data_IF_741518220028
#
_entry.id   IF_741518220028
#
_cell.length_a   1.000
_cell.length_b   1.000
_cell.length_c   1.000
_cell.angle_alpha   90.00
_cell.angle_beta   90.00
_cell.angle_gamma   90.00
#
_symmetry.space_group_name_H-M   'P 1'
#
loop_
_entity.id
_entity.type
_entity.pdbx_description
1 polymer ?
#
# COMPACT_ATOMS: atom_id res chain seq x y z
N UNK A 1 -7.62 -5.29 21.45
CA UNK A 1 -9.19 -4.42 21.70
C UNK A 1 -9.58 -5.83 22.18
N UNK A 2 -10.81 -5.63 22.89
CA UNK A 2 -11.64 -6.44 23.01
C UNK A 2 -12.52 -7.20 21.72
N UNK A 3 -12.62 -7.98 21.57
CA UNK A 3 -13.25 -9.34 20.29
C UNK A 3 -14.56 -8.57 20.71
N UNK A 4 -14.88 -7.77 19.58
CA UNK A 4 -16.63 -7.27 19.59
C UNK A 4 -17.49 -8.36 18.95
N UNK A 5 -18.17 -8.69 19.81
CA UNK A 5 -19.82 -9.97 19.07
C UNK A 5 -20.70 -9.11 18.21
N UNK A 6 -21.31 -10.26 17.83
CA UNK A 6 -22.39 -9.92 16.77
C UNK A 6 -23.57 -9.06 17.85
N UNK A 7 -23.80 -9.23 18.91
CA UNK A 7 -24.68 -8.68 19.78
C UNK A 7 -24.01 -6.98 20.10
N UNK A 8 -22.32 -6.78 20.33
CA UNK A 8 -22.00 -5.78 20.39
C UNK A 8 -22.03 -4.77 18.98
N UNK A 9 -22.61 -5.43 17.77
CA UNK A 9 -22.55 -4.31 16.57
C UNK A 9 -24.11 -4.34 16.51
N UNK A 10 -25.13 -5.32 16.99
CA UNK A 10 -26.38 -5.18 16.84
C UNK A 10 -26.86 -3.92 18.03
N UNK A 11 -25.87 -3.64 19.20
CA UNK A 11 -26.17 -2.90 20.48
C UNK A 11 -25.56 -1.18 19.38
N UNK A 12 -24.76 -1.69 18.97
CA UNK A 12 -23.80 -0.43 18.10
C UNK A 12 -25.21 0.73 17.24
N UNK A 13 -25.36 -0.52 16.65
CA UNK A 13 -26.34 -0.43 15.73
C UNK A 13 -27.70 0.65 15.93
N UNK A 14 -28.12 -0.19 16.94
CA UNK A 14 -29.17 0.38 17.72
C UNK A 14 -29.14 2.19 18.70
N UNK A 15 -28.04 1.81 19.38
CA UNK A 15 -27.56 3.01 19.71
C UNK A 15 -27.27 4.08 19.09
N UNK A 16 -26.58 4.13 18.28
CA UNK A 16 -26.07 5.13 17.06
C UNK A 16 -27.43 5.89 16.22
N UNK A 17 -28.12 5.11 15.98
CA UNK A 17 -29.63 5.13 14.98
C UNK A 17 -29.03 4.45 13.95
N UNK A 18 -28.21 3.65 13.55
CA UNK A 18 -27.62 3.54 12.24
C UNK A 18 -28.84 2.91 11.37
N UNK A 19 -28.63 3.57 10.12
CA UNK A 19 -29.91 3.68 8.65
C UNK A 19 -29.50 2.41 8.26
N UNK A 20 -28.14 2.46 7.47
CA UNK A 20 -28.00 1.41 6.84
C UNK A 20 -26.03 0.45 7.29
N UNK A 21 -25.73 -0.91 6.72
CA UNK A 21 -24.83 -1.53 7.17
C UNK A 21 -23.96 -1.27 5.65
N UNK A 22 -22.59 -1.07 5.48
CA UNK A 22 -21.87 -1.20 4.01
C UNK A 22 -20.90 -2.54 4.92
N UNK A 23 -21.20 -3.27 3.55
CA UNK A 23 -20.64 -4.22 3.72
C UNK A 23 -19.22 -4.62 2.69
N UNK A 24 -18.20 -4.03 3.00
CA UNK A 24 -16.90 -4.31 2.62
C UNK A 24 -15.92 -5.01 2.25
N UNK A 25 -15.25 -5.77 1.65
CA UNK A 25 -14.31 -6.34 1.51
C UNK A 25 -13.60 -5.95 0.22
N UNK A 26 -12.17 -6.73 0.11
CA UNK A 26 -11.19 -5.94 -1.01
C UNK A 26 -11.08 -7.03 -1.91
N UNK A 27 -10.75 -6.85 -3.52
CA UNK A 27 -10.58 -7.67 -5.21
C UNK A 27 -9.10 -7.90 -4.90
N UNK A 28 -8.79 -8.84 -5.61
CA UNK A 28 -7.48 -8.99 -5.36
C UNK A 28 -6.31 -8.22 -5.53
N UNK A 29 -6.37 -7.22 -6.86
CA UNK A 29 -5.77 -6.32 -7.28
C UNK A 29 -5.48 -4.91 -5.95
N UNK A 30 -6.55 -4.97 -5.09
CA UNK A 30 -6.64 -4.08 -3.37
C UNK A 30 -7.61 -2.98 -3.85
N UNK A 31 -8.90 -3.17 -4.44
CA UNK A 31 -9.79 -2.15 -4.55
C UNK A 31 -10.69 -2.56 -3.52
N UNK A 32 -11.47 -1.46 -3.33
CA UNK A 32 -12.43 -1.96 -2.13
C UNK A 32 -13.85 -1.93 -2.57
N UNK A 33 -14.26 -3.15 -2.77
CA UNK A 33 -15.57 -3.34 -2.53
C UNK A 33 -17.06 -3.56 -2.09
N UNK A 34 -17.88 -3.40 -2.22
CA UNK A 34 -19.18 -2.88 -1.22
C UNK A 34 -20.71 -3.08 -1.53
N UNK A 35 -21.02 -3.77 -0.75
CA UNK A 35 -22.87 -3.65 -0.84
C UNK A 35 -23.06 -3.20 0.48
N UNK A 36 -24.80 -2.39 0.20
CA UNK A 36 -25.27 -1.83 1.28
C UNK A 36 -26.77 -2.89 1.55
N UNK A 37 -27.17 -2.77 2.69
CA UNK A 37 -28.32 -3.48 3.77
C UNK A 37 -28.68 -2.15 4.21
N UNK A 38 -29.73 -2.11 4.27
CA UNK A 38 -30.79 -1.54 5.34
C UNK A 38 -30.84 -2.18 7.15
N UNK A 39 -30.34 -1.58 7.67
CA UNK A 39 -30.10 -1.85 9.09
C UNK A 39 -31.46 -2.66 9.87
N UNK A 40 -32.78 -2.40 8.95
CA UNK A 40 -33.44 -2.91 9.82
C UNK A 40 -33.56 -4.64 9.43
N UNK A 41 -32.89 -4.63 8.60
CA UNK A 41 -33.03 -5.98 7.98
C UNK A 41 -31.58 -7.15 8.67
N UNK A 42 -30.68 -6.29 9.24
CA UNK A 42 -29.77 -6.94 10.49
C UNK A 42 -30.45 -7.65 11.41
N UNK A 43 -30.06 -8.89 11.21
CA UNK A 43 -30.36 -10.05 13.06
C UNK A 43 -28.88 -10.57 13.04
N UNK A 44 -28.95 -11.41 13.81
CA UNK A 44 -27.59 -12.41 14.02
C UNK A 44 -27.34 -13.62 13.02
N UNK A 45 -28.86 -13.89 12.66
CA UNK A 45 -28.18 -15.17 11.23
C UNK A 45 -27.42 -14.23 10.10
N UNK A 46 -27.65 -12.88 9.86
CA UNK A 46 -26.70 -12.71 8.90
C UNK A 46 -25.34 -12.56 9.03
N UNK A 47 -25.03 -12.27 10.33
CA UNK A 47 -23.52 -12.78 10.68
C UNK A 47 -23.50 -14.06 10.79
N UNK A 48 -23.88 -15.10 11.31
CA UNK A 48 -24.21 -16.64 11.58
C UNK A 48 -23.66 -17.52 9.40
N UNK A 49 -24.76 -16.89 9.39
CA UNK A 49 -25.24 -17.58 7.76
C UNK A 49 -24.30 -16.96 6.44
N UNK A 50 -24.00 -15.85 6.67
CA UNK A 50 -23.28 -14.87 6.06
C UNK A 50 -23.99 -14.05 4.54
N UNK A 51 -23.59 -13.29 3.93
CA UNK A 51 -23.92 -12.62 3.10
C UNK A 51 -23.25 -13.84 1.63
N UNK A 52 -24.43 -13.72 0.38
CA UNK A 52 -24.03 -14.29 -0.62
C UNK A 52 -23.75 -13.12 -1.42
N UNK A 53 -22.74 -13.60 -2.80
CA UNK A 53 -22.80 -12.54 -3.85
C UNK A 53 -21.91 -13.34 -4.96
N UNK A 54 -22.18 -12.48 -6.18
CA UNK A 54 -21.35 -13.38 -7.12
C UNK A 54 -19.86 -12.73 -7.43
N UNK A 55 -18.81 -13.89 -6.75
CA UNK A 55 -17.28 -13.79 -7.12
C UNK A 55 -17.31 -13.32 -8.28
N UNK A 56 -17.48 -14.11 -9.47
CA UNK A 56 -17.05 -13.59 -11.00
C UNK A 56 -17.28 -12.44 -11.48
N UNK A 57 -18.11 -11.48 -10.93
CA UNK A 57 -17.94 -10.31 -10.96
C UNK A 57 -16.84 -9.30 -10.25
N UNK A 58 -15.76 -10.21 -9.24
CA UNK A 58 -15.04 -9.56 -8.96
C UNK A 58 -13.67 -9.74 -9.41
N UNK A 59 -12.98 -8.56 -9.46
CA UNK A 59 -11.61 -8.72 -10.06
C UNK A 59 -10.58 -9.54 -9.40
N UNK A 60 -10.01 -10.36 -10.47
CA UNK A 60 -9.22 -11.59 -9.55
C UNK A 60 -9.85 -12.94 -8.86
N UNK A 61 -11.23 -12.73 -8.99
CA UNK A 61 -11.83 -14.09 -7.86
C UNK A 61 -12.11 -15.08 -8.57
N UNK A 62 -13.13 -15.89 -8.69
CA UNK A 62 -13.98 -16.63 -9.66
C UNK A 62 -14.41 -16.78 -11.10
N UNK A 63 -14.58 -17.57 -11.71
CA UNK A 63 -14.84 -17.95 -13.30
C UNK A 63 -16.93 -17.70 -12.64
N UNK A 64 -17.24 -17.77 -13.65
CA UNK A 64 -18.65 -17.15 -14.14
C UNK A 64 -19.64 -18.72 -13.67
N UNK A 65 -18.75 -19.86 -13.83
CA UNK A 65 -19.57 -21.33 -13.52
C UNK A 65 -19.43 -21.98 -11.95
N UNK A 66 -18.28 -21.08 -11.06
CA UNK A 66 -18.56 -21.21 -9.96
C UNK A 66 -18.12 -19.71 -9.15
N UNK A 67 -19.36 -19.00 -9.16
CA UNK A 67 -19.85 -17.39 -9.15
C UNK A 67 -20.14 -17.74 -7.42
N UNK A 68 -20.83 -18.19 -7.04
CA UNK A 68 -21.58 -18.10 -5.89
C UNK A 68 -20.04 -17.97 -4.57
N UNK A 69 -20.17 -16.99 -3.85
CA UNK A 69 -19.18 -17.10 -2.70
C UNK A 69 -19.88 -16.25 -1.77
N UNK A 70 -19.34 -16.26 -0.68
CA UNK A 70 -20.33 -16.12 1.08
C UNK A 70 -18.79 -14.73 1.66
N UNK A 71 -19.73 -13.95 2.22
CA UNK A 71 -19.31 -12.63 2.96
C UNK A 71 -19.16 -13.02 4.41
N UNK A 72 -18.21 -13.52 5.53
CA UNK A 72 -18.86 -13.78 6.68
C UNK A 72 -18.11 -12.17 7.56
N UNK A 73 -18.32 -11.73 8.36
CA UNK A 73 -18.24 -10.09 8.93
C UNK A 73 -17.17 -10.55 10.03
N UNK A 74 -15.87 -9.30 9.74
CA UNK A 74 -15.15 -8.71 10.84
C UNK A 74 -15.74 -7.76 12.25
N UNK A 75 -16.15 -7.97 12.84
CA UNK A 75 -16.60 -7.33 13.63
C UNK A 75 -15.78 -6.08 14.46
N UNK A 76 -14.48 -6.82 14.40
CA UNK A 76 -13.10 -5.23 15.00
C UNK A 76 -13.32 -4.45 14.08
N UNK A 77 -13.55 -4.68 12.99
CA UNK A 77 -13.92 -3.24 12.08
C UNK A 77 -15.09 -2.64 11.98
N UNK A 78 -15.59 -2.53 12.78
CA UNK A 78 -16.96 -1.53 12.77
C UNK A 78 -16.88 -0.52 12.99
N UNK A 79 -17.35 0.74 12.11
CA UNK A 79 -16.84 1.99 12.32
C UNK A 79 -18.08 2.89 11.13
N UNK A 80 -18.68 4.08 12.18
CA UNK A 80 -19.49 5.07 11.45
C UNK A 80 -18.62 5.30 10.19
N UNK A 81 -19.23 5.82 9.21
CA UNK A 81 -18.60 6.40 8.03
C UNK A 81 -19.07 7.56 8.27
N UNK A 82 -18.04 8.25 7.57
CA UNK A 82 -17.88 10.25 7.76
C UNK A 82 -18.57 10.44 6.95
N UNK A 83 -18.48 10.00 5.75
CA UNK A 83 -19.25 10.54 4.06
C UNK A 83 -20.63 10.45 3.94
N UNK A 84 -21.21 9.00 4.27
CA UNK A 84 -22.52 8.84 4.37
C UNK A 84 -23.68 10.19 4.38
N UNK A 85 -24.34 10.62 3.89
CA UNK A 85 -25.43 11.10 3.95
C UNK A 85 -26.67 10.81 5.43
N UNK A 86 -26.95 9.57 5.20
CA UNK A 86 -27.94 8.43 6.20
C UNK A 86 -26.12 7.66 6.95
N UNK A 87 -26.83 7.63 8.26
CA UNK A 87 -25.93 7.08 8.85
C UNK A 87 -25.85 5.90 8.85
N UNK A 88 -24.42 5.12 8.35
CA UNK A 88 -24.11 4.19 8.07
C UNK A 88 -22.69 3.41 8.99
N UNK A 89 -22.87 2.23 9.27
CA UNK A 89 -22.00 1.50 9.67
C UNK A 89 -20.83 0.84 8.31
N UNK A 90 -19.83 0.58 8.63
CA UNK A 90 -18.95 0.47 7.41
C UNK A 90 -18.43 -0.78 8.37
N UNK A 91 -18.31 -2.25 7.65
CA UNK A 91 -17.89 -3.28 8.50
C UNK A 91 -17.20 -4.37 7.36
N UNK A 92 -16.06 -4.84 7.71
CA UNK A 92 -15.29 -5.44 6.79
C UNK A 92 -15.61 -6.89 6.70
N UNK A 93 -15.55 -7.74 5.77
CA UNK A 93 -15.97 -9.32 5.46
C UNK A 93 -14.85 -9.47 5.15
N UNK A 94 -14.64 -10.92 5.53
CA UNK A 94 -14.12 -12.22 4.89
C UNK A 94 -14.63 -13.07 3.66
N UNK A 95 -14.11 -13.55 2.34
CA UNK A 95 -14.60 -14.39 1.65
C UNK A 95 -14.41 -15.78 2.22
N UNK A 96 -15.54 -16.61 1.75
CA UNK A 96 -15.42 -17.49 2.37
C UNK A 96 -16.45 -18.26 0.94
N UNK A 97 -16.07 -19.87 0.64
CA UNK A 97 -16.58 -20.53 -0.25
C UNK A 97 -18.10 -21.22 0.50
N UNK A 98 -19.06 -20.74 -0.61
CA UNK A 98 -20.51 -21.20 0.38
C UNK A 98 -21.00 -22.55 0.89
N UNK A 99 -20.19 -23.60 0.13
CA UNK A 99 -20.32 -25.04 0.43
C UNK A 99 -19.27 -25.68 1.65
N UNK A 100 -18.23 -25.20 2.09
CA UNK A 100 -17.29 -25.72 2.66
C UNK A 100 -17.00 -24.81 3.91
N UNK A 101 -17.08 -23.57 3.56
CA UNK A 101 -16.95 -22.03 4.59
C UNK A 101 -15.55 -22.15 4.79
N UNK A 102 -14.98 -22.56 4.38
CA UNK A 102 -13.54 -22.45 4.20
C UNK A 102 -12.65 -20.89 3.51
N UNK A 103 -12.57 -20.87 4.28
CA UNK A 103 -11.74 -19.09 3.32
C UNK A 103 -11.12 -19.36 2.00
N UNK A 104 -11.68 -18.45 1.65
CA UNK A 104 -11.23 -18.65 -0.27
C UNK A 104 -9.98 -18.16 -0.30
N UNK A 105 -9.16 -18.73 -0.82
CA UNK A 105 -7.92 -19.14 -1.24
C UNK A 105 -7.43 -17.41 -1.66
N UNK A 106 -8.06 -16.59 -2.80
CA UNK A 106 -7.79 -14.97 -2.90
C UNK A 106 -8.25 -13.97 -2.52
N UNK A 107 -8.78 -14.39 -1.24
CA UNK A 107 -9.18 -13.37 -0.64
C UNK A 107 -7.90 -12.42 0.37
N UNK A 108 -7.41 -10.89 -0.11
CA UNK A 108 -6.62 -10.87 0.49
C UNK A 108 -6.08 -10.76 1.64
N UNK A 109 -7.46 -9.82 2.49
CA UNK A 109 -7.65 -10.06 3.80
C UNK A 109 -7.31 -11.79 4.75
N UNK A 110 -8.01 -12.99 4.43
CA UNK A 110 -7.67 -13.88 4.56
C UNK A 110 -5.97 -14.42 4.31
N UNK A 111 -5.42 -14.22 3.57
CA UNK A 111 -3.69 -13.79 3.32
C UNK A 111 -3.16 -13.13 4.19
N UNK A 112 -3.49 -12.37 4.45
CA UNK A 112 -2.90 -11.51 5.43
C UNK A 112 -3.68 -12.12 6.93
N UNK A 113 -4.40 -12.59 7.81
CA UNK A 113 -4.95 -13.24 8.58
C UNK A 113 -4.03 -14.74 8.84
N UNK A 114 -3.74 -15.58 7.40
CA UNK A 114 -2.71 -16.66 7.51
C UNK A 114 -1.81 -16.31 7.92
N UNK A 115 -0.90 -15.01 7.27
CA UNK A 115 0.49 -14.60 7.51
C UNK A 115 0.63 -14.35 9.03
N UNK A 116 -0.15 -13.79 9.77
CA UNK A 116 0.15 -13.95 11.06
C UNK A 116 -0.23 -15.19 12.11
N UNK A 117 -1.18 -15.83 11.68
CA UNK A 117 -1.58 -17.42 12.28
C UNK A 117 -0.11 -17.93 12.02
N UNK A 118 0.25 -18.45 11.01
CA UNK A 118 1.57 -18.83 10.38
C UNK A 118 2.76 -18.39 11.28
N UNK A 119 2.90 -16.80 11.59
CA UNK A 119 4.41 -16.48 12.35
C UNK A 119 4.25 -17.12 13.76
N UNK A 120 2.49 -16.94 14.22
CA UNK A 120 2.50 -17.77 15.43
C UNK A 120 2.80 -19.33 15.53
N UNK A 121 2.70 -19.54 15.07
CA UNK A 121 2.72 -21.00 14.22
C UNK A 121 4.16 -21.90 14.16
N UNK A 122 4.98 -20.85 13.81
CA UNK A 122 6.79 -21.41 13.94
C UNK A 122 7.32 -20.83 14.81
N UNK A 123 6.50 -20.11 15.97
CA UNK A 123 7.17 -20.02 17.47
C UNK A 123 8.64 -18.93 17.79
N UNK A 124 8.70 -18.45 16.12
CA UNK A 124 9.70 -17.48 16.23
C UNK A 124 9.04 -15.60 17.00
N UNK A 125 7.81 -15.29 16.47
CA UNK A 125 7.31 -14.63 17.01
C UNK A 125 5.56 -14.81 17.01
N UNK A 126 4.74 -13.83 18.38
CA UNK A 126 3.70 -13.92 17.83
C UNK A 126 2.77 -12.97 17.98
N UNK A 127 3.29 -11.86 17.33
CA UNK A 127 2.77 -10.59 16.66
C UNK A 127 4.01 -9.69 16.02
N UNK A 128 3.56 -9.07 14.80
CA UNK A 128 3.89 -8.89 13.65
C UNK A 128 3.19 -7.02 13.47
N UNK A 129 4.12 -5.80 13.73
CA UNK A 129 3.87 -4.62 13.75
C UNK A 129 4.11 -4.07 12.43
N UNK A 130 3.41 -3.45 11.68
CA UNK A 130 3.15 -2.79 10.36
C UNK A 130 2.67 -1.03 10.74
N UNK A 131 3.73 -0.82 9.97
CA UNK A 131 3.35 1.04 9.82
C UNK A 131 3.61 1.39 8.68
N UNK A 132 2.61 2.18 7.86
CA UNK A 132 3.00 2.79 6.44
C UNK A 132 3.18 4.26 6.71
N UNK A 133 3.88 4.93 5.58
CA UNK A 133 3.82 5.93 4.93
C UNK A 133 3.48 5.96 3.77
N UNK A 134 2.45 6.73 3.76
CA UNK A 134 1.51 6.41 2.30
C UNK A 134 1.59 8.09 1.64
N UNK A 135 2.42 8.19 0.30
CA UNK A 135 2.32 9.40 -0.15
C UNK A 135 1.25 9.36 -1.24
N UNK A 136 0.67 10.23 -1.60
CA UNK A 136 -0.13 10.39 -2.79
C UNK A 136 -0.01 12.17 -3.51
N UNK A 137 -0.86 11.99 -4.36
CA UNK A 137 -0.91 13.25 -5.23
C UNK A 137 -2.08 13.94 -5.05
N UNK A 138 -2.36 15.04 -4.84
CA UNK A 138 -3.29 16.30 -4.82
C UNK A 138 -3.54 16.88 -6.12
N UNK A 139 -4.80 16.61 -6.86
CA UNK A 139 -4.71 17.38 -8.71
C UNK A 139 -6.07 17.75 -8.64
N UNK A 140 -6.26 19.06 -9.26
CA UNK A 140 -7.86 20.36 -9.46
C UNK A 140 -8.28 19.12 -10.47
N UNK A 141 -7.70 18.71 -11.89
CA UNK A 141 -8.02 17.98 -12.92
C UNK A 141 -7.41 16.98 -13.36
N UNK A 142 -8.12 16.00 -13.44
CA UNK A 142 -7.28 14.43 -14.69
C UNK A 142 -8.12 14.43 -15.30
N UNK A 143 -7.58 14.25 -16.67
CA UNK A 143 -8.10 13.78 -18.23
C UNK A 143 -7.27 12.76 -19.04
N UNK A 144 -7.58 11.82 -19.56
CA UNK A 144 -6.76 10.73 -19.90
C UNK A 144 -7.82 10.00 -20.95
N UNK A 145 -7.65 9.61 -22.17
CA UNK A 145 -7.83 8.64 -22.98
C UNK A 145 -6.70 7.81 -23.46
N UNK A 146 -7.37 6.93 -24.30
CA UNK A 146 -6.33 5.82 -25.00
C UNK A 146 -6.97 5.10 -26.31
N UNK A 147 -7.48 5.59 -27.48
CA UNK A 147 -8.04 4.81 -29.00
C UNK A 147 -7.13 4.70 -29.73
N UNK A 148 -7.58 4.01 -30.61
CA UNK A 148 -6.78 3.50 -31.94
C UNK A 148 -5.81 4.19 -32.25
N UNK A 149 -6.26 5.54 -32.84
CA UNK A 149 -6.00 6.78 -33.31
C UNK A 149 -5.12 8.03 -32.58
N UNK A 150 -5.14 7.93 -31.21
CA UNK A 150 -4.76 8.92 -30.23
C UNK A 150 -4.85 8.42 -28.45
N UNK A 151 -3.70 8.71 -28.13
CA UNK A 151 -3.56 8.88 -26.65
C UNK A 151 -3.37 9.67 -25.84
N UNK A 152 -3.52 10.38 -24.62
CA UNK A 152 -3.21 11.11 -23.99
C UNK A 152 -3.22 11.34 -22.24
N UNK A 153 -2.95 11.36 -21.28
CA UNK A 153 -3.19 12.24 -20.34
C UNK A 153 -2.61 13.56 -19.81
N UNK A 154 -3.54 13.99 -19.17
CA UNK A 154 -3.39 15.42 -18.44
C UNK A 154 -3.86 15.54 -17.20
N UNK A 155 -3.10 16.36 -16.15
CA UNK A 155 -2.89 16.59 -15.12
C UNK A 155 -2.80 17.77 -14.74
N UNK A 156 -3.90 18.57 -13.52
CA UNK A 156 -3.16 20.20 -13.38
C UNK A 156 -3.45 20.35 -11.82
N UNK A 157 -2.90 21.26 -11.17
CA UNK A 157 -2.98 21.59 -9.84
C UNK A 157 -2.96 22.78 -9.96
N UNK A 158 -3.22 23.75 -9.27
CA UNK A 158 -2.83 24.98 -9.06
C UNK A 158 -1.76 25.44 -8.40
N UNK A 159 -1.15 24.14 -7.38
CA UNK A 159 0.49 24.23 -6.64
C UNK A 159 1.63 23.72 -7.96
N UNK A 160 1.04 23.05 -8.98
CA UNK A 160 2.00 22.76 -10.03
C UNK A 160 2.50 23.81 -10.56
N UNK A 161 4.35 23.63 -10.84
CA UNK A 161 5.20 24.45 -11.40
C UNK A 161 4.93 24.76 -12.00
N UNK A 162 4.28 24.09 -13.35
CA UNK A 162 3.59 24.23 -14.96
C UNK A 162 2.61 25.37 -15.09
N UNK A 163 1.93 25.92 -13.90
CA UNK A 163 1.48 26.89 -13.85
C UNK A 163 1.70 28.63 -13.46
N UNK A 164 3.31 28.53 -13.36
CA UNK A 164 3.78 30.00 -13.20
C UNK A 164 3.74 30.87 -13.97
N UNK A 165 3.13 30.59 -15.13
CA UNK A 165 3.29 31.76 -16.45
C UNK A 165 1.71 31.67 -16.74
N UNK A 166 0.82 31.00 -16.01
CA UNK A 166 -0.51 31.00 -16.45
C UNK A 166 -1.12 32.53 -15.59
N UNK A 167 -1.90 33.55 -16.32
CA UNK A 167 -2.45 34.42 -15.66
C UNK A 167 -3.23 34.20 -14.78
N UNK A 168 -4.02 32.66 -14.64
CA UNK A 168 -5.22 32.91 -13.93
C UNK A 168 -5.08 31.60 -13.04
N UNK A 169 -5.25 31.34 -11.85
CA UNK A 169 -5.64 30.37 -11.16
C UNK A 169 -6.63 29.35 -11.26
N UNK A 170 -6.48 27.71 -11.67
CA UNK A 170 -7.63 27.00 -11.44
C UNK A 170 -8.67 27.66 -10.52
N UNK A 171 -9.86 27.53 -11.16
CA UNK A 171 -11.61 27.80 -10.20
C UNK A 171 -11.21 29.72 -10.59
N UNK A 172 -10.69 29.99 -11.10
CA UNK A 172 -10.44 31.82 -11.70
C UNK A 172 -9.64 32.60 -10.55
N UNK A 173 -9.51 33.97 -10.63
CA UNK A 173 -8.75 34.56 -10.35
C UNK A 173 -7.49 35.08 -10.60
N UNK A 174 -6.44 36.06 -10.10
CA UNK A 174 -5.22 36.44 -10.79
C UNK A 174 -4.19 35.12 -10.22
N UNK A 175 -3.34 34.35 -11.09
CA UNK A 175 -2.30 33.81 -10.49
C UNK A 175 -1.36 35.05 -9.24
N UNK A 176 -1.29 34.23 -8.07
CA UNK A 176 -0.61 34.77 -7.06
C UNK A 176 0.76 34.39 -6.65
N UNK A 177 1.20 33.65 -7.66
CA UNK A 177 2.48 32.66 -7.73
C UNK A 177 2.43 31.36 -6.28
N UNK A 178 3.79 31.51 -5.56
CA UNK A 178 3.38 30.13 -4.59
C UNK A 178 3.43 28.86 -5.23
N UNK A 179 3.87 28.79 -6.45
CA UNK A 179 3.94 27.48 -7.27
C UNK A 179 4.84 26.66 -6.69
N UNK A 180 4.64 25.13 -5.75
CA UNK A 180 6.02 24.15 -5.91
C UNK A 180 7.25 23.98 -6.65
N UNK A 181 8.42 24.07 -6.47
CA UNK A 181 9.38 23.65 -7.70
C UNK A 181 8.89 22.04 -7.41
N UNK A 182 9.87 21.78 -8.95
CA UNK A 182 10.04 20.36 -8.78
C UNK A 182 10.93 19.98 -7.96
N UNK A 183 10.89 18.64 -7.06
CA UNK A 183 11.92 18.16 -6.33
C UNK A 183 11.86 19.25 -4.82
N UNK A 184 10.97 20.58 -4.83
CA UNK A 184 11.33 21.80 -3.47
C UNK A 184 9.88 21.54 -2.58
N UNK A 185 9.44 20.57 -2.74
CA UNK A 185 7.87 20.94 -1.77
C UNK A 185 7.97 20.22 -0.22
N UNK A 186 9.49 19.42 0.17
CA UNK A 186 9.39 18.96 1.62
C UNK A 186 8.99 19.93 2.96
N UNK A 187 8.50 20.30 3.53
CA UNK A 187 7.69 20.75 4.26
C UNK A 187 7.16 22.47 4.44
N UNK A 188 7.22 22.74 3.00
CA UNK A 188 6.76 24.25 3.53
C UNK A 188 5.62 24.81 3.84
N UNK A 189 5.56 25.97 4.88
CA UNK A 189 4.26 26.57 5.26
C UNK A 189 3.53 27.17 4.37
N UNK A 190 2.28 27.53 4.38
CA UNK A 190 1.29 28.38 3.65
C UNK A 190 2.23 29.60 3.51
N UNK A 191 1.81 30.24 2.23
CA UNK A 191 0.57 29.90 1.06
C UNK A 191 1.21 28.47 0.28
N UNK A 192 2.53 28.70 0.22
CA UNK A 192 3.58 27.70 -0.76
C UNK A 192 2.82 26.32 -0.43
N UNK A 193 2.18 25.85 0.95
CA UNK A 193 1.36 24.51 1.02
C UNK A 193 -0.37 24.92 0.83
N UNK A 194 -0.41 24.58 -0.20
CA UNK A 194 -1.80 25.16 -0.94
C UNK A 194 -2.56 24.13 0.16
N UNK A 195 -2.31 22.98 0.56
CA UNK A 195 -3.46 21.89 0.93
C UNK A 195 -2.92 21.53 2.31
N UNK A 196 -2.72 22.25 3.13
CA UNK A 196 -2.36 22.27 4.75
C UNK A 196 -4.09 21.78 4.91
N UNK A 197 -5.04 22.75 5.08
CA UNK A 197 -6.50 22.31 5.52
C UNK A 197 -7.54 21.27 4.94
N UNK A 198 -7.04 20.65 3.28
CA UNK A 198 -7.71 19.77 3.16
C UNK A 198 -6.93 18.23 3.65
N UNK A 199 -5.11 18.34 3.86
CA UNK A 199 -4.95 17.33 4.58
C UNK A 199 -5.76 17.19 6.15
N UNK A 200 -5.44 18.37 6.74
CA UNK A 200 -6.28 18.41 7.83
C UNK A 200 -7.85 17.88 8.56
N UNK A 201 -8.24 17.87 7.46
CA UNK A 201 -9.92 17.53 6.84
C UNK A 201 -9.37 16.03 6.87
N UNK A 202 -8.91 15.59 5.92
CA UNK A 202 -8.15 13.94 5.46
C UNK A 202 -8.17 13.10 7.23
N UNK A 203 -7.33 13.79 7.81
CA UNK A 203 -6.50 13.50 8.73
C UNK A 203 -8.24 13.61 9.81
N UNK A 204 -8.39 14.32 10.08
CA UNK A 204 -10.00 14.66 10.85
C UNK A 204 -11.02 13.19 10.69
N UNK A 205 -11.21 13.30 9.12
CA UNK A 205 -11.80 12.30 9.05
C UNK A 205 -11.71 10.58 9.26
N UNK A 206 -10.19 10.15 8.65
CA UNK A 206 -9.48 9.06 9.35
C UNK A 206 -9.96 9.21 10.69
N UNK A 207 -9.27 10.40 11.42
CA UNK A 207 -9.64 9.95 13.30
C UNK A 207 -11.12 9.48 13.39
N UNK A 208 -11.76 10.78 12.90
CA UNK A 208 -13.60 10.39 12.81
C UNK A 208 -13.37 8.64 12.77
N UNK A 209 -13.07 8.01 11.69
CA UNK A 209 -13.45 6.41 11.19
C UNK A 209 -12.72 5.45 12.35
N UNK A 210 -12.11 6.16 13.57
CA UNK A 210 -11.16 5.67 14.64
C UNK A 210 -10.04 5.41 14.39
N UNK A 211 -8.92 5.51 13.50
CA UNK A 211 -7.97 5.50 13.32
C UNK A 211 -7.04 6.62 14.27
N UNK A 212 -5.90 6.17 14.08
CA UNK A 212 -4.67 7.06 14.95
C UNK A 212 -3.80 7.13 13.69
N UNK A 213 -3.58 8.60 13.32
CA UNK A 213 -2.09 9.09 12.67
C UNK A 213 -1.16 9.79 13.69
N UNK A 214 0.15 9.64 13.07
CA UNK A 214 0.88 10.36 13.93
C UNK A 214 1.42 11.60 13.32
N UNK A 215 1.27 11.70 11.62
CA UNK A 215 1.33 13.15 11.35
C UNK A 215 0.86 13.25 9.37
N UNK A 216 0.78 14.32 9.38
CA UNK A 216 0.94 14.77 7.91
C UNK A 216 1.65 16.11 7.17
N UNK A 217 1.88 16.00 5.89
CA UNK A 217 2.40 16.90 5.35
C UNK A 217 2.64 17.21 3.80
N UNK A 218 3.16 18.45 3.59
CA UNK A 218 3.40 18.70 1.91
C UNK A 218 4.89 17.88 1.51
N UNK A 219 5.19 16.48 0.58
CA UNK A 219 5.67 16.13 0.27
C UNK A 219 6.57 16.35 -0.72
N UNK A 220 8.12 16.30 -1.19
CA UNK A 220 8.93 16.75 -2.29
C UNK A 220 8.26 17.06 -3.61
N UNK A 221 7.37 16.49 -4.10
CA UNK A 221 6.96 16.45 -5.85
C UNK A 221 6.13 18.13 -5.86
N UNK A 222 6.18 18.82 -6.76
CA UNK A 222 5.23 19.98 -7.44
C UNK A 222 3.56 19.25 -7.72
N UNK A 223 2.73 20.19 -7.53
CA UNK A 223 1.57 20.09 -8.00
C UNK A 223 0.66 19.53 -6.94
N UNK A 224 1.17 19.47 -5.58
CA UNK A 224 0.69 19.07 -4.18
C UNK A 224 0.38 17.58 -4.02
N UNK A 225 1.88 16.99 -3.85
CA UNK A 225 2.31 15.79 -3.16
C UNK A 225 2.22 16.43 -1.41
N UNK A 226 1.31 15.05 -1.34
CA UNK A 226 1.23 14.78 0.02
C UNK A 226 1.48 13.59 0.78
N UNK A 227 1.98 13.13 2.34
CA UNK A 227 1.82 12.36 3.03
C UNK A 227 1.19 12.20 4.32
N UNK A 228 0.73 11.17 4.77
CA UNK A 228 -0.16 11.03 6.37
C UNK A 228 0.18 9.43 6.62
N UNK A 229 1.24 9.71 7.59
CA UNK A 229 1.42 8.71 8.43
C UNK A 229 0.79 8.09 9.53
N UNK A 230 0.51 6.38 9.21
CA UNK A 230 -0.72 6.01 10.29
C UNK A 230 0.28 5.02 11.35
N UNK A 231 -0.36 5.32 12.54
CA UNK A 231 0.33 4.75 13.48
C UNK A 231 0.45 3.38 13.36
N UNK A 232 1.76 2.76 14.08
CA UNK A 232 1.79 1.15 13.88
C UNK A 232 0.70 0.05 14.41
N UNK A 233 0.52 -0.99 13.78
CA UNK A 233 -0.58 -1.87 14.38
C UNK A 233 0.00 -3.10 13.95
N UNK A 234 -0.77 -4.08 14.45
CA UNK A 234 -0.55 -5.83 13.88
C UNK A 234 -0.85 -5.93 12.15
N UNK A 235 -0.29 -6.57 11.73
CA UNK A 235 -0.38 -6.57 9.87
C UNK A 235 -1.92 -6.73 9.53
N UNK A 236 -2.43 -7.45 10.10
CA UNK A 236 -4.26 -7.58 9.27
C UNK A 236 -4.49 -5.81 9.86
N UNK A 237 -4.74 -5.26 10.89
CA UNK A 237 -5.43 -4.18 11.25
C UNK A 237 -4.13 -3.03 10.42
N UNK A 238 -3.24 -3.57 10.45
CA UNK A 238 -1.98 -2.40 9.88
C UNK A 238 -3.00 -1.82 8.47
N UNK A 239 -2.86 -3.04 7.81
CA UNK A 239 -3.71 -3.11 6.49
C UNK A 239 -4.76 -2.55 6.42
N UNK A 240 -5.79 -3.31 7.17
CA UNK A 240 -7.47 -2.10 7.00
C UNK A 240 -7.53 -1.06 7.72
N UNK A 241 -6.19 -0.06 7.96
CA UNK A 241 -5.83 1.17 8.86
C UNK A 241 -5.71 2.01 7.86
N UNK A 242 -5.45 1.67 6.25
CA UNK A 242 -5.05 2.43 5.32
C UNK A 242 -5.83 2.21 4.16
N UNK A 243 -7.33 2.86 4.82
CA UNK A 243 -8.46 3.37 4.23
C UNK A 243 -7.96 4.80 3.29
N UNK A 244 -7.48 4.10 2.10
CA UNK A 244 -7.12 5.42 1.16
C UNK A 244 -8.32 5.75 0.30
N UNK A 245 -9.47 5.22 1.00
CA UNK A 245 -10.91 5.68 -0.12
C UNK A 245 -11.28 6.87 0.88
N UNK A 246 -10.95 7.16 2.27
CA UNK A 246 -10.93 8.57 2.78
C UNK A 246 -10.25 9.57 2.46
N UNK A 247 -9.73 9.50 2.15
CA UNK A 247 -8.27 10.56 1.65
C UNK A 247 -9.14 11.22 0.33
N UNK A 248 -9.42 10.13 -0.60
CA UNK A 248 -10.18 10.35 -1.71
C UNK A 248 -11.21 10.98 -1.76
N UNK A 249 -12.26 10.19 -1.22
CA UNK A 249 -13.49 10.72 -0.51
C UNK A 249 -12.99 12.34 0.11
N UNK A 250 -12.38 12.68 0.89
CA UNK A 250 -11.99 13.83 1.40
C UNK A 250 -11.68 15.43 0.78
N UNK A 251 -10.63 14.58 -0.34
CA UNK A 251 -10.75 15.18 -1.85
C UNK A 251 -11.88 15.53 -2.42
N UNK A 252 -12.58 14.30 -3.05
CA UNK A 252 -13.50 15.35 -3.66
C UNK A 252 -14.78 15.72 -3.00
N UNK A 253 -14.92 15.83 -1.69
CA UNK A 253 -16.12 16.47 -1.55
C UNK A 253 -15.40 17.98 -1.33
N UNK A 254 -14.10 18.54 -1.45
CA UNK A 254 -13.60 19.50 -1.58
C UNK A 254 -13.23 19.85 -2.82
N UNK A 255 -13.82 19.19 -3.86
CA UNK A 255 -13.68 19.89 -5.47
C UNK A 255 -11.96 19.12 -5.90
N UNK A 256 -11.30 18.70 -5.07
CA UNK A 256 -10.13 18.05 -5.36
C UNK A 256 -9.98 16.53 -5.88
N UNK A 257 -8.85 16.08 -6.48
CA UNK A 257 -8.73 14.27 -6.51
C UNK A 257 -7.46 13.98 -6.31
N UNK A 258 -7.50 13.10 -5.82
CA UNK A 258 -6.33 12.22 -5.03
C UNK A 258 -5.89 10.71 -6.09
N UNK A 259 -4.80 10.79 -6.16
CA UNK A 259 -4.16 9.89 -7.03
C UNK A 259 -2.86 8.76 -5.71
N UNK A 260 -3.12 7.58 -5.85
CA UNK A 260 -1.65 6.81 -5.56
C UNK A 260 -1.23 6.23 -6.43
N UNK A 261 -1.00 6.71 -7.16
CA UNK A 261 0.30 6.59 -8.51
C UNK A 261 1.31 6.72 -8.18
N UNK A 262 2.32 5.66 -8.38
CA UNK A 262 3.68 5.73 -7.84
C UNK A 262 3.94 6.86 -8.67
N UNK A 263 3.98 7.19 -9.66
CA UNK A 263 4.52 7.77 -11.02
C UNK A 263 3.79 8.87 -11.80
N UNK A 264 2.84 9.92 -11.21
CA UNK A 264 1.51 10.32 -12.17
C UNK A 264 2.31 11.66 -12.56
N UNK A 265 4.24 11.83 -12.34
CA UNK A 265 4.18 13.38 -13.12
C UNK A 265 6.01 12.62 -13.68
N UNK A 266 6.21 12.97 -14.72
CA UNK A 266 7.00 12.81 -15.65
C UNK A 266 8.68 14.36 -14.91
N UNK A 267 9.41 13.63 -14.51
CA UNK A 267 10.39 14.80 -14.34
C UNK A 267 10.31 14.78 -12.68
N UNK A 268 9.23 14.77 -11.67
CA UNK A 268 9.29 15.11 -10.64
C UNK A 268 9.17 13.77 -9.59
N UNK A 269 9.06 13.90 -8.46
CA UNK A 269 9.29 13.22 -7.39
C UNK A 269 7.92 11.82 -7.77
N UNK A 270 8.68 10.25 -7.42
CA UNK A 270 7.28 9.53 -6.83
C UNK A 270 6.85 9.42 -5.99
N UNK A 271 5.68 8.61 -5.52
CA UNK A 271 5.18 8.27 -4.68
C UNK A 271 5.43 7.01 -3.59
N UNK A 272 5.71 6.83 -2.72
CA UNK A 272 6.03 5.53 -1.95
C UNK A 272 5.20 5.36 -0.83
N UNK A 273 4.95 4.20 -0.11
CA UNK A 273 4.61 3.53 0.52
C UNK A 273 5.47 3.17 1.49
N UNK A 274 6.33 3.67 2.41
CA UNK A 274 7.44 3.34 3.41
C UNK A 274 6.97 2.27 4.30
N UNK A 275 7.46 1.09 4.50
CA UNK A 275 7.01 -0.23 5.30
C UNK A 275 7.37 0.15 6.66
N UNK A 276 6.89 0.28 7.51
CA UNK A 276 7.95 0.15 8.90
C UNK A 276 7.22 -1.10 9.06
N UNK A 277 8.26 -2.17 9.76
CA UNK A 277 7.95 -3.39 10.55
C UNK A 277 9.27 -3.87 11.71
N UNK A 278 8.18 -4.40 12.74
CA UNK A 278 8.94 -5.15 13.99
C UNK A 278 7.79 -6.57 14.36
N UNK A 279 8.85 -7.53 14.51
CA UNK A 279 8.46 -8.56 15.39
C UNK A 279 8.43 -9.05 17.06
N UNK A 280 7.63 -9.39 17.69
CA UNK A 280 7.36 -9.06 19.09
C UNK A 280 6.78 -10.53 19.52
N UNK A 281 7.19 -11.17 20.64
CA UNK A 281 6.73 -12.00 21.19
C UNK A 281 6.30 -12.28 22.43
N UNK A 282 5.41 -12.65 23.32
CA UNK A 282 4.87 -12.60 24.87
C UNK A 282 5.09 -10.66 25.04
N UNK A 283 4.62 -10.02 24.08
CA UNK A 283 4.94 -8.17 24.59
C UNK A 283 5.99 -7.78 24.65
N UNK A 284 7.33 -8.45 24.09
CA UNK A 284 8.83 -8.13 24.16
C UNK A 284 9.03 -7.62 22.85
N UNK A 285 9.79 -7.06 22.72
CA UNK A 285 10.21 -6.78 21.09
C UNK A 285 11.69 -7.52 20.76
N UNK A 286 11.70 -7.90 19.68
CA UNK A 286 12.59 -8.80 19.31
C UNK A 286 13.91 -8.23 18.33
N UNK A 287 13.72 -6.75 18.01
CA UNK A 287 14.85 -6.18 16.82
C UNK A 287 15.73 -5.51 17.44
N UNK A 288 15.88 -5.55 18.78
CA UNK A 288 16.89 -4.50 19.48
C UNK A 288 17.91 -5.77 19.98
N UNK A 289 19.58 -5.71 19.66
CA UNK A 289 20.48 -5.56 20.72
C UNK A 289 21.15 -4.89 20.40
N UNK A 290 21.40 -4.05 21.60
CA UNK A 290 22.21 -2.93 21.91
C UNK A 290 24.16 -3.33 21.33
N UNK A 291 24.71 -4.59 21.00
CA UNK A 291 26.01 -4.54 20.79
C UNK A 291 25.97 -5.03 19.04
N UNK A 292 24.87 -5.20 18.30
CA UNK A 292 24.66 -5.22 17.13
C UNK A 292 24.58 -4.11 16.72
N UNK A 293 25.07 -4.30 15.34
CA UNK A 293 24.96 -2.64 14.30
C UNK A 293 23.77 -1.89 14.35
N UNK A 294 23.59 -0.75 14.12
CA UNK A 294 23.03 0.23 14.47
C UNK A 294 21.67 -0.17 15.45
N UNK A 295 22.14 -1.39 16.45
CA UNK A 295 21.48 -1.99 17.46
C UNK A 295 20.32 -3.10 17.35
N UNK A 296 20.80 -3.35 16.15
CA UNK A 296 19.91 -4.46 15.78
C UNK A 296 20.22 -5.75 16.17
N UNK A 297 19.27 -6.94 16.72
CA UNK A 297 19.59 -8.01 16.75
C UNK A 297 19.60 -9.23 15.84
N UNK A 298 20.31 -10.51 15.99
CA UNK A 298 20.67 -11.14 15.15
C UNK A 298 19.33 -11.81 14.03
N UNK A 299 17.69 -11.63 14.83
CA UNK A 299 16.68 -11.99 14.44
C UNK A 299 16.26 -10.68 13.54
N UNK A 300 16.20 -9.66 13.40
CA UNK A 300 15.98 -8.52 12.82
C UNK A 300 17.54 -8.70 11.44
N UNK A 301 18.62 -8.72 11.61
CA UNK A 301 19.51 -8.58 10.80
C UNK A 301 19.08 -10.03 9.29
N UNK A 302 18.57 -11.17 9.69
CA UNK A 302 17.88 -11.98 9.07
C UNK A 302 16.69 -11.99 8.54
N UNK A 303 16.26 -11.15 9.28
CA UNK A 303 14.72 -10.28 8.67
C UNK A 303 15.09 -9.34 7.60
N UNK A 304 15.62 -9.00 7.11
CA UNK A 304 16.17 -8.18 6.18
C UNK A 304 17.15 -8.76 5.38
N UNK A 305 18.02 -10.07 5.40
CA UNK A 305 18.16 -10.98 4.80
C UNK A 305 17.23 -11.63 4.03
N UNK A 306 16.44 -12.37 4.46
CA UNK A 306 15.20 -12.41 3.79
C UNK A 306 14.13 -11.48 2.99
N UNK A 307 14.23 -10.02 3.49
CA UNK A 307 13.45 -9.62 2.69
C UNK A 307 14.67 -8.64 1.31
N UNK A 308 15.79 -9.08 1.55
CA UNK A 308 16.52 -8.44 0.54
C UNK A 308 16.68 -9.51 -0.53
N UNK A 309 16.86 -11.15 -0.21
CA UNK A 309 17.05 -12.12 -1.24
C UNK A 309 15.50 -11.88 -1.62
N UNK A 310 14.54 -11.88 -1.34
CA UNK A 310 13.41 -12.21 -1.88
C UNK A 310 12.72 -10.81 -2.57
N UNK A 311 13.78 -9.84 -2.61
CA UNK A 311 12.68 -8.64 -3.19
C UNK A 311 12.75 -8.52 -4.31
N UNK A 312 13.19 -9.27 -5.40
CA UNK A 312 12.84 -9.37 -6.82
C UNK A 312 11.95 -9.95 -7.18
N UNK A 313 11.22 -10.86 -6.39
CA UNK A 313 9.87 -11.47 -6.51
C UNK A 313 8.98 -10.70 -5.50
N UNK A 314 9.19 -10.21 -4.37
CA UNK A 314 8.72 -9.70 -3.48
C UNK A 314 7.46 -8.45 -4.02
N UNK A 315 8.55 -7.69 -4.56
CA UNK A 315 8.08 -6.33 -5.24
C UNK A 315 6.74 -6.98 -6.17
N UNK A 316 6.63 -8.20 -6.99
CA UNK A 316 5.33 -8.14 -7.38
C UNK A 316 4.06 -8.02 -6.81
N UNK A 317 4.27 -8.18 -5.24
CA UNK A 317 3.14 -7.48 -4.45
C UNK A 317 2.92 -6.06 -3.68
N UNK A 318 4.53 -5.70 -3.20
CA UNK A 318 4.82 -4.25 -2.95
C UNK A 318 4.89 -3.52 -3.88
N UNK A 319 5.19 -3.67 -5.67
CA UNK A 319 4.63 -2.82 -6.32
C UNK A 319 4.35 -3.12 -7.67
N UNK A 320 3.21 -3.75 -7.84
CA UNK A 320 2.62 -4.48 -8.42
C UNK A 320 2.16 -3.78 -10.08
N UNK A 321 2.54 -3.41 -10.35
CA UNK A 321 2.08 -1.94 -11.40
C UNK A 321 3.38 -1.76 -12.19
N UNK A 322 2.67 -1.41 -13.55
CA UNK A 322 3.45 -1.20 -14.53
C UNK A 322 4.44 0.44 -14.19
N UNK A 323 3.60 1.02 -13.72
CA UNK A 323 3.98 2.66 -12.79
C UNK A 323 4.62 2.54 -12.16
N UNK A 324 4.95 1.83 -11.31
CA UNK A 324 5.74 1.03 -9.94
C UNK A 324 7.35 1.41 -10.17
N UNK A 325 7.58 0.97 -11.38
CA UNK A 325 8.84 1.04 -11.90
C UNK A 325 9.29 1.76 -13.14
N UNK A 326 8.45 3.33 -12.72
CA UNK A 326 8.48 4.30 -13.44
C UNK A 326 9.26 5.40 -12.44
N UNK A 327 8.53 5.08 -10.83
CA UNK A 327 9.29 5.48 -9.92
C UNK A 327 10.24 5.63 -9.78
N UNK A 328 10.53 3.63 -9.31
CA UNK A 328 11.74 3.06 -9.05
C UNK A 328 13.13 3.21 -10.09
N UNK A 329 13.51 4.14 -10.54
CA UNK A 329 14.75 4.89 -10.93
C UNK A 329 15.32 5.88 -10.41
N UNK A 330 16.35 5.73 -11.11
CA UNK A 330 17.78 6.41 -10.22
C UNK A 330 17.50 8.01 -10.17
N UNK A 331 17.90 9.01 -9.38
CA UNK A 331 17.81 10.22 -9.32
C UNK A 331 16.50 10.95 -8.51
N UNK A 332 15.72 9.73 -7.88
CA UNK A 332 14.21 10.45 -7.98
C UNK A 332 14.35 9.92 -5.92
N UNK A 333 14.86 9.82 -5.42
CA UNK A 333 15.19 9.30 -3.72
C UNK A 333 14.52 8.00 -3.92
N UNK A 334 14.36 7.49 -4.94
CA UNK A 334 13.69 5.57 -5.32
C UNK A 334 14.52 4.56 -4.85
N UNK A 335 14.27 3.70 -3.95
CA UNK A 335 15.33 2.94 -3.32
C UNK A 335 15.47 1.91 -4.37
N UNK A 336 16.26 2.23 -5.47
CA UNK A 336 16.61 1.18 -6.29
C UNK A 336 17.57 0.00 -5.93
N UNK A 337 18.79 0.37 -5.06
CA UNK A 337 19.67 -0.91 -4.36
C UNK A 337 19.63 -1.51 -3.44
N UNK A 338 19.48 -2.49 -3.33
CA UNK A 338 18.53 -3.64 -2.76
C UNK A 338 19.95 -4.10 -1.31
N UNK A 339 20.18 -3.48 -0.99
CA UNK A 339 20.97 -3.16 0.11
C UNK A 339 20.15 -2.63 2.00
N UNK A 340 20.84 -2.65 3.11
CA UNK A 340 20.80 -2.07 3.84
C UNK A 340 21.39 -0.88 4.46
N UNK A 341 20.62 0.18 5.25
CA UNK A 341 21.75 0.83 6.28
C UNK A 341 20.77 1.22 7.04
N UNK A 342 21.95 2.06 8.27
CA UNK A 342 21.55 3.40 8.87
C UNK A 342 21.39 4.11 8.30
N UNK A 343 20.29 4.93 8.53
CA UNK A 343 19.94 6.33 8.16
C UNK A 343 19.97 6.97 6.76
N UNK A 344 20.52 6.05 5.96
CA UNK A 344 20.69 6.64 3.94
C UNK A 344 19.49 5.86 3.72
N UNK A 345 18.54 7.10 2.78
CA UNK A 345 17.59 7.27 2.61
C UNK A 345 17.93 6.54 1.34
N UNK A 346 18.83 6.31 0.43
CA UNK A 346 19.18 5.59 -0.95
C UNK A 346 18.89 3.97 -0.89
N UNK A 347 18.88 3.92 0.40
CA UNK A 347 19.02 2.07 0.84
C UNK A 347 17.59 1.48 0.35
N UNK A 348 17.53 0.52 0.08
CA UNK A 348 15.79 -0.41 -0.18
C UNK A 348 15.54 -0.88 1.43
N UNK A 349 16.27 -1.16 2.49
CA UNK A 349 15.86 -1.02 3.86
C UNK A 349 16.81 -0.19 4.70
N UNK A 350 15.95 0.40 4.97
CA UNK A 350 16.68 1.88 5.99
C UNK A 350 16.27 1.31 7.97
N UNK A 351 17.67 1.62 8.56
CA UNK A 351 17.06 1.22 10.39
C UNK A 351 16.76 2.85 10.31
N UNK A 352 15.56 3.14 11.21
CA UNK A 352 15.43 4.58 11.29
C UNK A 352 16.43 4.37 13.15
N UNK A 353 16.71 5.98 13.10
CA UNK A 353 17.37 6.37 14.37
C UNK A 353 16.14 6.50 15.63
N UNK A 354 16.34 5.83 16.51
CA UNK A 354 15.26 5.29 17.46
C UNK A 354 16.18 5.35 18.74
N UNK A 355 17.29 5.67 19.27
CA UNK A 355 18.09 5.52 20.12
C UNK A 355 17.85 4.27 20.90
N UNK A 356 18.29 3.93 21.81
CA UNK A 356 18.15 2.99 23.07
C UNK A 356 16.94 2.44 23.27
N UNK A 357 15.68 2.53 22.99
CA UNK A 357 14.55 1.99 23.15
C UNK A 357 14.11 0.98 22.41
N UNK A 358 14.12 -0.41 23.31
CA UNK A 358 13.75 -1.64 22.12
C UNK A 358 12.51 -1.44 21.59
N UNK A 359 11.40 -0.95 22.37
CA UNK A 359 10.37 -0.85 21.74
C UNK A 359 10.65 -0.26 20.38
N UNK A 360 11.00 0.85 20.04
CA UNK A 360 11.07 1.53 18.78
C UNK A 360 12.01 1.23 17.62
N UNK A 361 12.72 -0.03 17.74
CA UNK A 361 13.35 -0.79 16.95
C UNK A 361 12.68 -1.46 16.05
N UNK A 362 12.69 -0.94 14.84
CA UNK A 362 11.86 -1.35 13.21
C UNK A 362 12.95 -1.35 12.20
N UNK A 363 12.42 -2.38 11.06
CA UNK A 363 13.07 -1.65 9.95
C UNK A 363 12.20 -0.96 8.91
N UNK A 364 12.84 -0.57 7.84
CA UNK A 364 12.32 0.52 7.06
C UNK A 364 12.04 -0.35 6.03
N UNK A 365 11.07 -0.80 4.85
CA UNK A 365 10.92 -1.34 3.99
C UNK A 365 10.75 0.17 2.82
N UNK A 366 11.32 0.47 2.12
CA UNK A 366 11.16 1.36 1.27
C UNK A 366 10.70 1.74 -0.20
N UNK A 367 11.09 0.38 -0.74
CA UNK A 367 10.35 0.12 -2.24
C UNK A 367 8.98 -0.16 -2.45
N UNK A 368 8.43 -0.30 -1.28
CA UNK A 368 6.84 -0.36 -1.34
C UNK A 368 6.00 0.79 -2.40
N UNK A 369 4.89 1.17 -2.65
CA UNK A 369 3.97 1.99 -3.06
C UNK A 369 2.69 1.78 -2.99
N UNK A 370 1.87 2.76 -2.96
CA UNK A 370 0.30 2.76 -2.38
C UNK A 370 -0.53 1.97 -3.59
N UNK A 371 0.11 1.81 -4.57
CA UNK A 371 -0.64 1.45 -5.62
C UNK A 371 -0.86 -0.60 -5.28
N UNK A 372 -0.13 -1.07 -4.41
CA UNK A 372 0.05 -2.44 -4.13
C UNK A 372 -1.44 -3.01 -2.69
N UNK A 373 -1.94 -3.98 -3.12
CA UNK A 373 -2.89 -4.34 -2.25
C UNK A 373 -2.25 -4.77 -0.76
N UNK A 374 -2.76 -3.46 -0.06
CA UNK A 374 -1.97 -3.89 1.51
C UNK A 374 -1.63 -5.45 2.35
N UNK A 375 -2.35 -6.00 1.83
CA UNK A 375 -3.00 -7.28 2.83
C UNK A 375 -1.97 -8.14 1.82
N UNK A 376 -1.82 -8.32 0.62
CA UNK A 376 -1.14 -9.01 0.08
C UNK A 376 0.42 -8.35 0.28
N UNK A 377 0.83 -7.70 0.39
CA UNK A 377 1.98 -6.69 0.62
C UNK A 377 2.88 -7.05 1.55
N UNK A 378 1.78 -6.66 2.97
CA UNK A 378 2.04 -7.05 4.10
C UNK A 378 2.68 -8.62 4.47
N UNK A 379 1.62 -9.35 4.26
CA UNK A 379 2.04 -10.71 3.90
C UNK A 379 2.92 -11.03 3.27
N UNK A 380 2.91 -10.79 1.91
CA UNK A 380 4.61 -11.41 1.64
C UNK A 380 6.28 -10.95 2.38
N UNK A 381 5.80 -9.39 2.54
CA UNK A 381 7.29 -9.42 3.44
C UNK A 381 7.09 -9.94 4.88
N UNK A 382 6.25 -10.18 5.33
CA UNK A 382 5.81 -11.13 6.93
C UNK A 382 7.07 -12.69 6.51
N UNK A 383 6.15 -13.06 5.51
CA UNK A 383 6.65 -14.18 4.91
C UNK A 383 8.40 -14.48 4.63
N UNK A 384 8.49 -13.37 3.85
CA UNK A 384 10.16 -12.95 3.81
C UNK A 384 10.86 -12.88 4.85
N UNK A 385 10.38 -11.91 6.03
CA UNK A 385 10.92 -11.96 6.72
C UNK A 385 11.27 -13.29 7.60
N UNK A 386 10.17 -14.10 7.68
CA UNK A 386 10.17 -15.77 8.67
C UNK A 386 10.98 -16.72 7.58
N UNK A 387 11.26 -16.57 6.07
CA UNK A 387 11.89 -17.36 6.03
C UNK A 387 13.92 -17.08 6.04
N UNK A 388 13.63 -15.33 6.44
CA UNK A 388 15.18 -14.83 6.55
C UNK A 388 15.43 -15.52 7.66
N UNK A 389 14.60 -15.34 8.78
CA UNK A 389 15.28 -15.93 10.13
C UNK A 389 15.03 -17.53 10.22
N UNK A 390 13.86 -18.51 9.59
CA UNK A 390 14.14 -19.85 9.84
C UNK A 390 15.41 -20.55 8.63
N UNK A 391 15.96 -20.06 7.54
CA UNK A 391 17.09 -20.10 7.09
C UNK A 391 18.06 -19.37 7.39
N UNK A 392 18.42 -18.13 8.10
CA UNK A 392 19.46 -17.78 8.84
C UNK A 392 20.02 -16.74 7.88
N UNK A 393 19.45 -16.57 6.88
CA UNK A 393 19.80 -15.65 5.36
C UNK A 393 20.32 -14.08 6.39
N UNK A 394 21.89 -14.44 5.76
CA UNK A 394 22.29 -13.03 6.07
C UNK A 394 22.88 -12.18 5.35
N UNK A 395 22.12 -11.25 5.55
CA UNK A 395 22.44 -10.05 4.59
C UNK A 395 24.04 -9.36 4.15
N UNK A 396 23.96 -8.81 2.78
CA UNK A 396 25.99 -8.36 2.47
C UNK A 396 25.73 -7.25 3.64
N UNK A 397 27.06 -7.02 3.85
CA UNK A 397 27.36 -5.77 5.21
C UNK A 397 26.52 -4.38 4.85
N UNK A 398 26.07 -3.51 5.75
CA UNK A 398 25.28 -2.59 5.17
C UNK A 398 26.26 -1.45 4.07
N UNK A 399 25.39 -0.75 3.69
CA UNK A 399 25.96 0.48 2.86
C UNK A 399 25.91 1.98 3.80
N UNK A 400 26.75 2.29 3.94
CA UNK A 400 26.37 3.82 4.97
C UNK A 400 26.98 5.09 4.04
N UNK A 401 27.28 4.88 2.77
CA UNK A 401 27.72 5.72 1.97
C UNK A 401 26.83 5.93 1.03
N UNK A 402 26.56 7.17 0.46
CA UNK A 402 25.77 7.67 -0.56
C UNK A 402 26.15 6.82 -1.85
N UNK A 403 25.03 6.46 -2.09
CA UNK A 403 24.59 5.18 -3.08
C UNK A 403 24.30 6.33 -4.43
N UNK A 404 24.03 7.39 -4.93
CA UNK A 404 23.88 7.87 -5.73
C UNK A 404 25.49 8.32 -6.29
N UNK A 405 26.38 9.36 -5.44
CA UNK A 405 28.06 9.21 -5.68
C UNK A 405 29.11 8.03 -5.49
N UNK A 406 28.57 6.71 -5.60
CA UNK A 406 29.31 5.74 -5.32
C UNK A 406 30.01 5.57 -7.08
N UNK A 407 31.48 5.27 -6.90
CA UNK A 407 32.50 4.78 -8.16
C UNK A 407 31.34 4.08 -9.00
N UNK A 408 31.84 4.25 -10.12
CA UNK A 408 31.04 2.78 -10.67
C UNK A 408 31.42 1.30 -10.89
N UNK A 409 32.95 1.06 -10.42
CA UNK A 409 33.36 -0.17 -9.69
C UNK A 409 32.74 -0.54 -8.15
N UNK A 410 32.58 0.72 -7.45
CA UNK A 410 31.62 -0.14 -6.21
C UNK A 410 30.14 -0.54 -6.33
N UNK A 411 29.87 0.61 -7.25
CA UNK A 411 28.15 0.46 -7.76
C UNK A 411 27.77 -0.91 -8.48
N UNK A 412 28.95 -1.41 -9.50
CA UNK A 412 28.29 -2.54 -10.46
C UNK A 412 28.51 -4.03 -9.27
N UNK A 413 28.99 -3.82 -8.03
CA UNK A 413 29.16 -4.75 -7.07
C UNK A 413 27.15 -4.73 -5.95
N UNK A 414 26.54 -3.66 -6.14
CA UNK A 414 25.12 -3.76 -5.78
C UNK A 414 24.24 -4.24 -6.42
N UNK A 415 23.70 -5.15 -5.94
CA UNK A 415 22.22 -5.84 -5.85
C UNK A 415 21.13 -4.81 -6.51
N UNK A 416 20.50 -5.03 -7.42
CA UNK A 416 19.49 -3.79 -7.88
C UNK A 416 18.04 -4.44 -8.04
N UNK A 417 17.10 -3.24 -7.54
CA UNK A 417 15.56 -3.80 -7.82
C UNK A 417 15.64 -4.07 -9.33
N UNK A 418 14.24 -5.15 -9.91
CA UNK A 418 14.00 -5.37 -11.19
C UNK A 418 13.37 -3.59 -11.96
N UNK A 419 13.69 -3.62 -12.82
CA UNK A 419 13.12 -2.31 -13.80
C UNK A 419 11.56 -2.63 -14.74
N UNK A 420 11.27 -3.54 -14.70
CA UNK A 420 10.31 -3.56 -15.00
C UNK A 420 8.95 -4.64 -14.59
N UNK A 421 7.86 -4.18 -14.44
CA UNK A 421 6.86 -5.33 -13.74
C UNK A 421 7.06 -6.95 -14.33
N UNK A 422 7.56 -7.07 -15.95
CA UNK A 422 7.33 -8.39 -16.59
C UNK A 422 8.58 -9.02 -16.21
N UNK A 423 9.89 -8.52 -15.49
CA UNK A 423 10.88 -9.29 -15.28
C UNK A 423 10.29 -9.80 -13.87
N UNK A 424 10.41 -8.61 -12.91
CA UNK A 424 9.09 -8.84 -11.59
C UNK A 424 8.27 -10.22 -11.68
N UNK A 425 6.96 -10.41 -12.40
CA UNK A 425 6.55 -11.47 -13.16
C UNK A 425 7.63 -13.09 -12.85
N UNK A 426 8.13 -12.50 -13.74
CA UNK A 426 9.07 -13.59 -14.15
C UNK A 426 10.17 -14.30 -12.69
N UNK A 427 10.61 -12.86 -11.37
CA UNK A 427 11.13 -13.45 -10.39
C UNK A 427 10.40 -14.24 -9.53
N UNK A 428 8.64 -13.73 -9.65
CA UNK A 428 7.56 -14.60 -8.81
C UNK A 428 7.50 -15.52 -9.34
N UNK A 429 7.21 -15.85 -10.73
CA UNK A 429 7.50 -17.79 -11.06
C UNK A 429 8.56 -18.59 -10.67
N UNK A 430 9.53 -17.56 -10.65
CA UNK A 430 10.67 -18.64 -10.40
C UNK A 430 10.90 -18.73 -8.95
N UNK A 431 10.61 -17.95 -7.94
CA UNK A 431 10.89 -17.29 -6.21
C UNK A 431 9.39 -16.85 -5.51
N UNK A 432 8.87 -18.06 -5.31
CA UNK A 432 7.86 -18.06 -4.35
C UNK A 432 7.25 -19.13 -3.22
N UNK A 433 8.38 -20.08 -3.19
CA UNK A 433 8.18 -21.30 -2.08
C UNK A 433 8.07 -20.82 -1.11
N UNK A 434 8.31 -19.25 -0.51
CA UNK A 434 8.90 -18.91 0.69
C UNK A 434 7.44 -18.05 0.79
N UNK A 435 6.64 -18.03 0.23
CA UNK A 435 5.13 -17.72 -0.15
C UNK A 435 3.98 -18.37 0.45
N UNK A 436 4.28 -19.92 -0.04
CA UNK A 436 3.58 -21.31 -0.33
C UNK A 436 3.85 -21.45 1.85
N UNK A 437 4.83 -21.34 2.19
CA UNK A 437 4.79 -21.85 3.52
C UNK A 437 3.53 -21.88 4.16
N UNK A 438 3.36 -22.70 5.26
CA UNK A 438 1.88 -23.01 6.06
C UNK A 438 0.75 -22.31 4.73
N UNK A 439 0.83 -22.80 4.19
CA UNK A 439 -0.45 -22.56 2.76
C UNK A 439 -1.01 -20.84 3.13
N UNK A 440 -0.19 -20.26 3.42
CA UNK A 440 0.16 -18.73 3.23
C UNK A 440 -0.69 -17.72 2.52
N UNK A 441 0.07 -17.81 0.86
CA UNK A 441 -0.83 -17.87 -0.38
C UNK A 441 -0.32 -19.11 -1.29
N UNK A 442 -1.05 -19.07 -1.77
CA UNK A 442 -1.66 -20.59 -2.40
C UNK A 442 -1.47 -20.90 -3.77
N UNK A 443 -0.83 -21.87 -4.54
CA UNK A 443 -0.43 -21.83 -5.88
C UNK A 443 -1.17 -21.18 -7.09
N UNK A 444 -2.55 -21.57 -6.76
CA UNK A 444 -3.71 -20.92 -7.37
C UNK A 444 -4.14 -19.58 -7.68
N UNK A 445 -3.68 -18.93 -6.13
CA UNK A 445 -3.31 -17.12 -6.27
C UNK A 445 -2.23 -16.22 -6.92
N UNK A 446 -0.81 -17.31 -6.79
CA UNK A 446 0.27 -17.14 -7.49
C UNK A 446 -0.26 -17.08 -8.91
N UNK A 447 -0.76 -18.29 -9.37
CA UNK A 447 -0.96 -18.62 -10.67
C UNK A 447 -1.60 -17.93 -11.33
N UNK A 448 -3.08 -17.19 -10.57
CA UNK A 448 -3.97 -16.27 -10.90
C UNK A 448 -3.14 -14.86 -10.77
N UNK A 449 -2.53 -14.12 -10.27
CA UNK A 449 -1.83 -13.29 -9.87
C UNK A 449 -1.00 -13.00 -11.14
N UNK A 450 0.03 -13.57 -11.72
CA UNK A 450 0.75 -13.81 -12.83
C UNK A 450 0.52 -13.78 -13.49
N UNK A 451 -0.97 -14.45 -14.15
CA UNK A 451 -1.84 -14.72 -15.31
C UNK A 451 -2.88 -13.08 -15.70
N UNK A 452 -2.87 -12.45 -14.18
CA UNK A 452 -3.95 -11.11 -14.26
C UNK A 452 -2.87 -10.62 -14.60
N UNK A 453 -2.28 -10.31 -14.30
CA UNK A 453 -0.49 -9.16 -14.69
C UNK A 453 -0.15 -9.56 -15.75
N UNK A 454 -0.05 -10.27 -16.27
CA UNK A 454 0.37 -10.60 -17.92
C UNK A 454 -0.84 -10.20 -18.87
N UNK A 455 -1.90 -10.56 -18.66
CA UNK A 455 -2.76 -10.82 -19.69
C UNK A 455 -3.62 -8.83 -19.41
N UNK A 456 -3.83 -8.83 -18.68
CA UNK A 456 -4.33 -7.50 -18.03
C UNK A 456 -3.65 -5.95 -17.72
N UNK A 457 -2.77 -5.68 -17.63
CA UNK A 457 -1.92 -4.90 -17.73
C UNK A 457 -0.55 -4.92 -18.56
N UNK A 458 0.30 -5.68 -18.31
CA UNK A 458 1.46 -5.93 -19.31
C UNK A 458 1.43 -5.76 -20.72
N UNK A 459 0.60 -6.77 -20.97
CA UNK A 459 0.39 -7.09 -22.58
C UNK A 459 -0.29 -5.75 -23.13
N UNK A 460 -1.24 -5.17 -22.74
CA UNK A 460 -2.56 -3.80 -22.77
C UNK A 460 -1.34 -2.98 -22.81
N UNK A 461 -0.47 -2.91 -21.90
CA UNK A 461 -0.19 -1.56 -22.40
C UNK A 461 1.42 -1.32 -22.83
N UNK A 462 1.97 -2.91 -23.17
CA UNK A 462 2.74 -3.01 -24.26
C UNK A 462 2.63 -2.70 -25.85
N UNK A 463 1.35 -3.17 -25.96
CA UNK A 463 0.97 -3.15 -27.68
C UNK A 463 0.39 -1.62 -27.84
N UNK A 464 0.25 -0.60 -26.87
CA UNK A 464 -0.34 0.71 -26.98
C UNK A 464 0.95 1.51 -27.33
N UNK A 465 1.21 2.44 -28.37
CA UNK A 465 2.49 2.87 -28.41
C UNK A 465 2.35 4.71 -28.01
N UNK A 466 3.67 4.78 -26.97
CA UNK A 466 3.77 6.27 -26.36
C UNK A 466 3.60 7.00 -26.97
N UNK A 467 2.91 8.32 -26.81
CA UNK A 467 3.53 9.99 -27.68
C UNK A 467 4.82 10.17 -27.78
N UNK A 468 5.84 9.82 -26.87
CA UNK A 468 6.99 10.22 -27.31
C UNK A 468 7.99 9.00 -28.11
N UNK A 469 7.34 8.12 -28.50
CA UNK A 469 7.98 6.67 -29.62
C UNK A 469 7.62 7.75 -30.83
N UNK A 470 6.41 8.65 -30.96
CA UNK A 470 6.75 9.18 -32.32
C UNK A 470 7.75 10.29 -32.40
N UNK A 471 7.72 11.18 -31.25
CA UNK A 471 9.33 12.26 -31.53
C UNK A 471 10.39 11.69 -31.71
N UNK A 472 10.67 10.08 -31.03
CA UNK A 472 11.91 8.99 -31.24
C UNK A 472 12.09 8.91 -32.98
N UNK A 473 10.62 8.29 -33.38
CA UNK A 473 10.78 7.18 -34.50
C UNK A 473 9.50 7.69 -35.51
N UNK A 474 8.89 8.33 -35.26
CA UNK A 474 8.01 9.03 -36.63
C UNK A 474 8.65 8.90 -37.98
N UNK A 475 10.30 9.59 -38.24
CA UNK A 475 10.14 9.84 -39.62
C UNK A 475 11.62 8.97 -39.96
N UNK A 476 11.55 7.61 -38.96
CA UNK A 476 12.98 6.85 -39.32
C UNK A 476 12.17 5.93 -40.33
#
# INVERSE_FOLDING_TARGET
MTDKTADDILKLVADENVEYIDIQFCDLPGMMQHLTIPASTLDASVFEDGLAFDGSSIRGFQSIHESDMMLLPDFSTAQIDPFRAAKTLNLNFFVHDPFTREPYSRDPRNVARKAENYLASTGIADTAYFGAEAEFYIFDSVRFDSQMNGTFYAVDSDSGWWNTGSPTEIGGGVNRGYKTRPKGGYFPVAPNDHYVDLRDAMTTNLTNAGLTLERGHHECGSGGQAEINYKFNTLLHAADDLMLYIIKNTAWAHGKTVTFMPKPLFGDNGSGMHVHLSLWKDGEPLFYDEAGYAGLSDLARYCIGGILHHAPSLLAFTNPTINSYKRLVPHYEAPINLVYSQRNRSACVRIPITGTNPKAKRLEFRCPDSSGNPYLAFAAMLMACIDGVKNKIEPAAPVDKDLYELPPDEAAGIPQAPTQLAQVMDNLEADHEYLTEGGVFTPDLIENWLRYKRDHEITPVNLRPHPYEFALYYDC
#
